data_IF_438835753416
#
_entry.id   IF_438835753416
#
_cell.length_a   1.000
_cell.length_b   1.000
_cell.length_c   1.000
_cell.angle_alpha   90.00
_cell.angle_beta   90.00
_cell.angle_gamma   90.00
#
_symmetry.space_group_name_H-M   'P 1'
#
loop_
_entity.id
_entity.type
_entity.pdbx_description
1 polymer ?
#
# COMPACT_ATOMS: atom_id res chain seq x y z
N UNK A 1 -23.79 -5.14 -5.49
CA UNK A 1 -24.17 -6.79 -4.70
C UNK A 1 -23.68 -6.30 -3.90
N UNK A 2 -23.72 -6.98 -2.67
CA UNK A 2 -23.51 -7.66 -1.81
C UNK A 2 -22.60 -8.76 -1.75
N UNK A 3 -21.26 -8.59 -1.22
CA UNK A 3 -20.42 -9.22 -1.43
C UNK A 3 -20.52 -9.88 0.37
N UNK A 4 -20.49 -11.12 0.70
CA UNK A 4 -20.49 -11.90 1.68
C UNK A 4 -18.89 -11.86 2.44
N UNK A 5 -19.34 -11.61 3.66
CA UNK A 5 -17.22 -11.35 4.31
C UNK A 5 -16.62 -12.27 4.60
N UNK A 6 -16.98 -13.81 4.46
CA UNK A 6 -16.79 -14.80 4.49
C UNK A 6 -15.90 -14.94 2.94
N UNK A 7 -16.84 -14.73 1.99
CA UNK A 7 -16.13 -15.03 0.32
C UNK A 7 -15.23 -13.85 0.52
N UNK A 8 -15.09 -12.66 0.40
CA UNK A 8 -14.02 -11.83 0.66
C UNK A 8 -13.03 -12.32 0.91
N UNK A 9 -13.18 -12.48 2.01
CA UNK A 9 -11.64 -13.26 3.06
C UNK A 9 -11.18 -14.38 2.07
N UNK A 10 -11.99 -15.24 1.78
CA UNK A 10 -11.24 -16.19 1.18
C UNK A 10 -10.55 -16.08 -0.28
N UNK A 11 -10.45 -14.81 -0.90
CA UNK A 11 -9.83 -13.96 -1.64
C UNK A 11 -8.44 -13.30 -1.12
N UNK A 12 -8.27 -13.38 0.33
CA UNK A 12 -7.15 -12.96 0.50
C UNK A 12 -6.28 -13.95 0.43
N UNK A 13 -5.08 -13.64 -0.48
CA UNK A 13 -3.75 -14.32 -1.15
C UNK A 13 -3.16 -14.91 0.06
N UNK A 14 -2.86 -16.27 0.05
CA UNK A 14 -2.44 -17.13 0.94
C UNK A 14 -1.00 -17.36 1.25
N UNK A 15 -0.34 -17.02 -0.38
CA UNK A 15 0.89 -17.20 -1.04
C UNK A 15 1.28 -16.21 -2.12
N UNK A 16 2.76 -16.19 -2.00
CA UNK A 16 3.31 -14.68 -3.50
C UNK A 16 2.49 -15.41 -4.45
N UNK A 17 2.24 -16.64 -4.83
CA UNK A 17 1.89 -16.59 -5.83
C UNK A 17 0.71 -17.14 -6.49
N UNK A 18 -0.08 -16.35 -5.27
CA UNK A 18 -2.14 -16.33 -5.20
C UNK A 18 -2.63 -15.59 -5.92
N UNK A 19 -2.25 -15.68 -7.58
CA UNK A 19 -2.75 -14.57 -8.28
C UNK A 19 -4.19 -14.86 -8.75
N UNK A 20 -4.57 -15.67 -8.45
CA UNK A 20 -6.22 -15.70 -8.69
C UNK A 20 -6.48 -15.20 -7.65
N UNK A 21 -6.58 -15.19 -6.99
CA UNK A 21 -7.28 -14.39 -5.51
C UNK A 21 -6.88 -12.82 -5.39
N UNK A 22 -5.57 -12.25 -5.71
CA UNK A 22 -5.45 -11.11 -6.28
C UNK A 22 -5.89 -10.25 -7.23
N UNK A 23 -6.47 -10.95 -8.35
CA UNK A 23 -6.94 -10.56 -9.73
C UNK A 23 -8.04 -10.46 -9.26
N UNK A 24 -9.04 -11.36 -8.48
CA UNK A 24 -10.42 -11.57 -7.68
C UNK A 24 -10.91 -10.16 -6.65
N UNK A 25 -9.87 -9.72 -6.33
CA UNK A 25 -9.96 -8.90 -5.49
C UNK A 25 -9.77 -7.53 -5.96
N UNK A 26 -8.32 -7.04 -7.32
CA UNK A 26 -8.61 -6.19 -8.06
C UNK A 26 -10.29 -6.14 -8.66
N UNK A 27 -10.61 -6.71 -9.35
CA UNK A 27 -11.98 -7.04 -10.32
C UNK A 27 -13.47 -7.11 -9.13
N UNK A 28 -13.51 -7.14 -7.81
CA UNK A 28 -14.43 -6.51 -7.06
C UNK A 28 -14.30 -5.05 -6.84
N UNK A 29 -12.89 -4.34 -6.76
CA UNK A 29 -13.13 -3.37 -6.60
C UNK A 29 -13.10 -2.31 -5.53
N UNK A 30 -12.84 -1.07 -5.51
CA UNK A 30 -13.48 -0.17 -4.18
C UNK A 30 -15.05 0.12 -4.85
N UNK A 31 -15.90 0.30 -3.29
CA UNK A 31 -15.15 0.18 -1.95
C UNK A 31 -15.33 -0.92 -1.56
N UNK A 32 -15.82 -2.42 -2.48
CA UNK A 32 -15.77 -3.87 -2.23
C UNK A 32 -15.13 -4.35 -1.57
N UNK A 33 -13.73 -3.76 -1.95
CA UNK A 33 -12.32 -4.57 -1.18
C UNK A 33 -12.09 -3.61 0.55
N UNK A 34 -12.51 -2.46 0.52
CA UNK A 34 -12.64 -1.65 1.94
C UNK A 34 -12.56 -2.48 3.37
N UNK A 35 -13.27 -3.38 3.36
CA UNK A 35 -12.66 -4.14 4.62
C UNK A 35 -11.61 -5.41 4.86
N UNK A 36 -11.21 -5.74 3.56
CA UNK A 36 -9.59 -6.39 3.66
C UNK A 36 -8.53 -5.53 3.34
N UNK A 37 -8.81 -4.47 3.16
CA UNK A 37 -7.31 -3.41 2.13
C UNK A 37 -6.31 -3.62 3.41
N UNK A 38 -5.85 -3.89 4.53
CA UNK A 38 -5.13 -4.19 5.21
C UNK A 38 -4.38 -5.90 5.14
N UNK A 39 -4.88 -6.27 4.88
CA UNK A 39 -4.74 -7.74 4.59
C UNK A 39 -4.26 -7.51 3.20
N UNK A 40 -4.64 -6.86 1.83
CA UNK A 40 -3.99 -6.56 0.61
C UNK A 40 -2.91 -5.86 0.78
N UNK A 41 -2.41 -4.98 2.16
CA UNK A 41 -1.25 -4.07 2.13
C UNK A 41 -0.36 -5.08 2.55
N UNK A 42 -0.47 -6.56 3.34
CA UNK A 42 0.84 -7.08 3.64
C UNK A 42 1.56 -7.71 2.52
N UNK A 43 0.57 -8.06 1.54
CA UNK A 43 0.93 -8.45 0.23
C UNK A 43 2.00 -7.39 -0.89
N UNK A 44 2.18 -6.31 -0.08
CA UNK A 44 3.07 -5.08 -0.21
C UNK A 44 4.38 -5.34 0.38
N UNK A 45 4.67 -6.00 1.19
CA UNK A 45 5.96 -6.54 2.17
C UNK A 45 7.35 -6.64 1.50
N UNK A 46 6.68 -7.28 0.23
CA UNK A 46 7.92 -7.43 -0.96
C UNK A 46 7.47 -7.50 -2.30
N UNK A 47 7.56 -6.28 -2.86
CA UNK A 47 7.22 -6.20 -4.51
C UNK A 47 8.04 -7.41 -5.31
N UNK A 48 8.53 -8.01 -5.14
CA UNK A 48 9.54 -8.95 -5.63
C UNK A 48 8.09 -10.51 -5.56
N UNK A 49 7.22 -10.64 -5.05
CA UNK A 49 6.07 -11.18 -5.03
C UNK A 49 4.96 -11.01 -5.66
N UNK A 50 5.01 -12.43 -6.83
CA UNK A 50 3.76 -11.59 -8.12
C UNK A 50 2.90 -11.38 -7.82
N UNK A 51 2.06 -11.28 -6.30
CA UNK A 51 0.66 -10.54 -6.12
C UNK A 51 0.85 -9.32 -5.65
N UNK A 52 1.88 -8.73 -5.34
CA UNK A 52 1.94 -7.32 -5.39
C UNK A 52 1.94 -6.66 -6.27
N UNK A 53 2.64 -7.33 -7.50
CA UNK A 53 2.64 -7.02 -9.02
C UNK A 53 1.16 -6.57 -9.87
N UNK A 54 0.20 -7.42 -9.06
CA UNK A 54 -1.13 -7.55 -9.17
C UNK A 54 -1.87 -6.20 -8.58
N UNK A 55 -1.66 -6.25 -7.16
CA UNK A 55 -2.04 -5.25 -6.04
C UNK A 55 -1.33 -3.85 -5.90
N UNK A 56 -0.65 -3.42 -6.18
CA UNK A 56 0.15 -2.17 -5.98
C UNK A 56 -0.36 -1.25 -6.79
N UNK A 57 -0.88 -1.82 -7.96
CA UNK A 57 -1.27 -0.59 -9.27
C UNK A 57 -3.07 -0.57 -9.01
N UNK A 58 -3.47 -1.19 -8.61
CA UNK A 58 -4.45 -1.23 -7.69
C UNK A 58 -4.42 -0.71 -7.20
N UNK A 59 -4.22 -0.40 -5.50
CA UNK A 59 -3.96 0.29 -4.53
C UNK A 59 -3.48 2.06 -5.28
N UNK A 60 -2.62 1.76 -5.80
CA UNK A 60 -2.27 2.99 -6.09
C UNK A 60 -3.38 3.64 -6.66
N UNK A 61 -4.02 3.41 -7.44
CA UNK A 61 -5.33 3.91 -8.55
C UNK A 61 -6.73 4.43 -7.47
N UNK A 62 -6.79 3.73 -6.28
CA UNK A 62 -8.04 4.31 -4.98
C UNK A 62 -7.22 5.27 -4.28
N UNK A 63 -6.02 5.70 -4.59
CA UNK A 63 -5.21 7.28 -4.08
C UNK A 63 -5.64 7.22 -2.79
N UNK A 64 -6.76 8.29 -2.17
CA UNK A 64 -6.63 8.83 -0.71
C UNK A 64 -7.25 7.97 0.04
N UNK A 65 -8.06 6.68 -0.30
CA UNK A 65 -9.03 5.69 -0.54
C UNK A 65 -7.90 4.87 0.95
N UNK A 66 -6.60 4.71 0.49
CA UNK A 66 -5.63 3.67 1.56
C UNK A 66 -4.95 4.30 2.33
N UNK A 67 -5.72 6.47 2.46
CA UNK A 67 -4.58 7.03 3.54
C UNK A 67 -4.59 5.85 5.15
N UNK A 68 -5.51 5.16 5.25
CA UNK A 68 -5.31 4.76 6.68
C UNK A 68 -4.14 3.64 7.05
N UNK A 69 -4.25 2.81 5.59
CA UNK A 69 -3.25 1.60 6.01
C UNK A 69 -2.35 1.63 5.05
N UNK A 70 -1.88 3.02 4.24
CA UNK A 70 -0.64 3.70 4.19
C UNK A 70 -0.13 4.19 5.54
N UNK A 71 -0.88 5.19 6.58
CA UNK A 71 -0.23 5.36 7.42
C UNK A 71 -0.13 4.57 9.21
N UNK A 72 -0.85 3.05 8.99
CA UNK A 72 -0.31 1.96 9.58
C UNK A 72 0.60 1.70 8.68
N UNK A 73 1.08 1.51 7.73
CA UNK A 73 2.29 0.76 7.31
C UNK A 73 4.10 1.29 7.71
N UNK A 74 3.36 3.07 7.39
CA UNK A 74 4.37 4.21 8.02
C UNK A 74 4.55 3.77 9.01
N UNK A 75 3.91 3.83 10.32
CA UNK A 75 4.39 3.70 11.49
C UNK A 75 4.63 1.93 11.98
N UNK A 76 4.92 1.20 11.27
CA UNK A 76 5.02 -0.53 11.42
C UNK A 76 6.85 -0.27 11.75
N UNK A 77 7.29 -1.26 12.31
CA UNK A 77 8.54 -1.49 12.19
C UNK A 77 9.31 -2.27 11.23
N UNK A 78 8.76 -2.22 10.11
CA UNK A 78 9.19 -3.32 8.50
C UNK A 78 9.52 -2.02 7.69
N UNK A 79 10.70 -1.35 7.34
CA UNK A 79 11.23 -0.82 6.47
C UNK A 79 11.00 -0.88 5.37
N UNK A 80 11.29 -2.39 4.94
CA UNK A 80 10.89 -2.87 3.45
C UNK A 80 10.39 -2.43 3.30
N UNK A 81 8.69 -2.73 4.06
CA UNK A 81 7.33 -3.15 3.28
C UNK A 81 7.24 -0.94 3.70
N UNK A 82 7.70 -0.38 4.18
CA UNK A 82 7.43 1.24 4.02
C UNK A 82 7.94 1.43 2.56
N UNK A 83 9.11 0.96 2.74
CA UNK A 83 9.90 1.66 1.19
C UNK A 83 8.82 1.01 -0.18
N UNK A 84 8.57 -0.30 0.17
CA UNK A 84 7.55 -0.91 -1.09
C UNK A 84 6.63 -0.45 -1.36
N UNK A 85 5.91 -0.16 -0.17
CA UNK A 85 4.57 0.99 -0.40
C UNK A 85 4.85 1.87 -0.69
N UNK A 86 6.24 2.98 -0.52
CA UNK A 86 6.11 3.87 -0.58
C UNK A 86 6.43 4.49 -2.27
N UNK A 87 7.32 3.19 -2.67
CA UNK A 87 7.74 3.39 -4.16
C UNK A 87 6.50 2.96 -5.03
N UNK A 88 5.49 1.64 -4.95
CA UNK A 88 5.01 1.00 -5.65
C UNK A 88 3.17 1.32 -5.72
N UNK A 89 3.38 2.09 -4.58
CA UNK A 89 2.06 2.70 -4.09
C UNK A 89 1.43 3.68 -3.78
N UNK A 90 2.69 4.60 -3.59
CA UNK A 90 2.17 6.02 -3.00
C UNK A 90 2.87 7.17 -4.15
N UNK A 91 4.05 6.56 -4.18
CA UNK A 91 4.78 7.80 -5.46
C UNK A 91 4.06 7.53 -6.95
N UNK A 92 4.03 6.58 -7.04
CA UNK A 92 2.17 6.75 -8.36
C UNK A 92 1.04 7.13 -8.67
N UNK A 93 0.90 7.17 -7.46
CA UNK A 93 -0.58 8.19 -7.48
C UNK A 93 -0.61 9.75 -7.70
N UNK A 94 -1.84 9.90 -8.05
CA UNK A 94 -2.57 11.47 -8.51
C UNK A 94 -1.97 12.07 -7.45
N UNK A 95 -1.23 13.53 -8.15
CA UNK A 95 -0.52 14.38 -6.86
C UNK A 95 -1.85 14.78 -5.90
N UNK A 96 -3.05 14.91 -6.30
CA UNK A 96 -3.97 15.14 -5.52
C UNK A 96 -4.12 14.32 -4.60
N UNK A 97 -4.28 13.46 -4.64
CA UNK A 97 -3.91 11.85 -3.23
C UNK A 97 -2.70 12.30 -2.68
N UNK A 98 -1.46 12.43 -2.75
CA UNK A 98 -0.47 12.83 -2.75
C UNK A 98 -0.68 14.00 -1.58
N UNK A 99 -1.56 15.09 -2.33
CA UNK A 99 -0.84 16.42 -1.23
C UNK A 99 -2.03 16.08 -0.21
N UNK A 100 -3.41 15.49 -0.32
CA UNK A 100 -4.12 15.11 0.58
C UNK A 100 -3.42 14.13 1.72
N UNK A 101 -2.61 13.60 1.65
CA UNK A 101 -1.86 12.87 2.29
C UNK A 101 -0.29 13.42 2.86
N UNK A 102 -0.13 14.65 2.38
CA UNK A 102 1.36 15.89 3.05
C UNK A 102 1.31 15.41 4.39
N UNK A 103 0.42 15.90 5.38
CA UNK A 103 0.73 15.75 6.65
C UNK A 103 1.20 14.69 6.81
N UNK A 104 0.66 13.30 6.97
CA UNK A 104 1.12 12.00 7.07
C UNK A 104 2.70 11.48 6.88
N UNK A 105 3.08 11.91 5.42
CA UNK A 105 4.01 11.47 4.82
C UNK A 105 5.18 12.59 5.33
N UNK A 106 5.30 13.90 5.91
CA UNK A 106 5.98 14.34 6.66
C UNK A 106 6.49 14.14 7.79
N UNK A 107 5.01 13.37 8.56
CA UNK A 107 5.13 12.92 9.92
C UNK A 107 6.31 11.67 10.03
N UNK A 108 5.91 10.84 8.83
CA UNK A 108 6.88 9.64 8.72
C UNK A 108 8.51 10.01 8.56
N UNK A 109 8.37 11.07 7.97
CA UNK A 109 9.74 11.60 7.50
C UNK A 109 10.27 11.95 8.79
N UNK A 110 9.67 12.72 9.65
CA UNK A 110 10.56 13.17 10.49
C UNK A 110 10.58 12.27 11.70
N UNK A 111 10.28 10.99 11.74
CA UNK A 111 10.15 9.73 12.57
C UNK A 111 10.62 8.48 12.10
N UNK A 112 11.86 8.79 11.52
CA UNK A 112 12.60 7.84 10.72
C UNK A 112 13.50 6.88 11.87
N UNK A 113 13.21 5.39 11.90
CA UNK A 113 14.13 4.99 12.57
C UNK A 113 15.36 4.82 11.59
N UNK A 114 16.79 4.26 12.36
CA UNK A 114 18.09 3.48 12.14
C UNK A 114 17.38 2.95 10.48
N UNK A 115 17.03 1.96 10.98
CA UNK A 115 16.88 0.82 9.52
C UNK A 115 15.86 1.88 8.43
N UNK A 116 14.69 2.61 8.72
CA UNK A 116 14.46 3.13 7.33
C UNK A 116 15.38 4.05 7.05
N UNK A 117 15.98 4.37 7.33
CA UNK A 117 17.80 5.55 7.05
C UNK A 117 18.50 4.42 5.85
N UNK A 118 18.35 3.23 6.94
CA UNK A 118 19.30 2.01 6.01
C UNK A 118 18.61 1.83 4.53
N UNK A 119 17.47 1.73 4.62
CA UNK A 119 16.51 0.92 3.12
C UNK A 119 15.63 1.77 2.87
N UNK A 120 16.66 3.17 2.70
CA UNK A 120 16.15 4.45 1.88
C UNK A 120 15.01 4.79 2.01
N UNK A 121 14.08 4.46 3.07
CA UNK A 121 12.47 5.02 3.43
C UNK A 121 12.50 6.81 3.25
N UNK A 122 13.72 7.04 3.76
CA UNK A 122 13.65 8.92 3.74
C UNK A 122 14.27 9.47 2.39
N UNK A 123 14.77 8.74 1.58
CA UNK A 123 14.84 9.05 0.12
C UNK A 123 13.82 9.07 -0.06
N UNK A 124 13.00 7.97 -0.23
CA UNK A 124 11.27 7.60 -1.17
C UNK A 124 10.73 8.63 -0.89
N UNK A 125 10.44 9.04 0.22
CA UNK A 125 9.94 10.35 1.22
C UNK A 125 9.85 11.79 0.74
N UNK A 126 11.19 12.06 0.46
CA UNK A 126 11.78 12.85 -0.16
C UNK A 126 11.37 13.31 -1.81
N UNK A 127 11.80 12.26 -2.41
CA UNK A 127 11.37 12.67 -3.46
C UNK A 127 9.55 12.67 -3.97
N UNK A 128 8.87 11.57 -3.16
CA UNK A 128 7.53 11.61 -3.24
C UNK A 128 6.90 13.20 -2.89
N UNK A 129 7.67 13.83 -1.93
CA UNK A 129 7.16 15.15 -1.08
C UNK A 129 7.68 16.38 -1.90
N UNK A 130 8.75 16.24 -3.16
CA UNK A 130 9.31 17.16 -4.12
C UNK A 130 7.96 16.69 -5.32
N UNK A 131 7.48 15.84 -5.24
CA UNK A 131 6.91 15.89 -6.68
C UNK A 131 5.58 16.60 -6.59
N UNK A 132 4.96 17.12 -5.36
CA UNK A 132 3.75 18.09 -4.82
C UNK A 132 3.70 19.24 -3.81
#
# INVERSE_FOLDING_TARGET
MVVEPDYLRSLIPTSKHSLAEAQALVNLGYPTVEPVLSEMFEWIQDYNWPVAKILAPFLSSIGIHCRAQIGLVLRSNDSMWKYWVLETVVAPMPPEAILGMKALLLEARQNLSPEDIQDEVGIALDEILKAV
#
